data_IF_936932480760
#
_entry.id   IF_936932480760
#
_cell.length_a   1.000
_cell.length_b   1.000
_cell.length_c   1.000
_cell.angle_alpha   90.00
_cell.angle_beta   90.00
_cell.angle_gamma   90.00
#
_symmetry.space_group_name_H-M   'P 1'
#
loop_
_entity.id
_entity.type
_entity.pdbx_description
1 polymer ?
#
# COMPACT_ATOMS: atom_id res chain seq x y z
N UNK A 1 23.09 15.45 29.04
CA UNK A 1 21.52 14.41 29.55
C UNK A 1 19.89 14.76 29.14
N UNK A 2 19.57 15.63 30.40
CA UNK A 2 18.56 16.67 29.81
C UNK A 2 17.99 17.30 28.58
N UNK A 3 19.25 17.63 27.74
CA UNK A 3 18.67 18.39 26.38
C UNK A 3 18.86 17.06 25.26
N UNK A 4 19.71 16.46 25.40
CA UNK A 4 20.18 15.48 24.26
C UNK A 4 18.85 14.88 24.18
N UNK A 5 18.48 14.28 25.68
CA UNK A 5 17.04 13.43 25.99
C UNK A 5 15.66 14.36 25.42
N UNK A 6 15.51 15.14 25.66
CA UNK A 6 14.21 16.61 25.12
C UNK A 6 14.16 16.65 23.83
N UNK A 7 15.42 16.41 22.70
CA UNK A 7 15.96 16.62 21.24
C UNK A 7 15.10 15.32 20.72
N UNK A 8 15.89 14.37 21.66
CA UNK A 8 15.55 13.18 20.51
C UNK A 8 13.78 12.13 20.80
N UNK A 9 13.14 12.97 22.20
CA UNK A 9 12.03 12.91 22.46
C UNK A 9 11.18 13.25 21.55
N UNK A 10 11.51 14.80 20.88
CA UNK A 10 10.96 15.61 19.95
C UNK A 10 10.52 14.68 18.64
N UNK A 11 11.87 14.48 18.11
CA UNK A 11 12.33 14.00 16.80
C UNK A 11 11.24 12.71 16.33
N UNK A 12 11.06 11.86 17.53
CA UNK A 12 9.88 10.49 17.37
C UNK A 12 9.15 11.40 17.31
N UNK A 13 8.61 12.12 18.26
CA UNK A 13 6.83 12.47 18.25
C UNK A 13 6.88 13.04 16.96
N UNK A 14 7.45 14.03 16.66
CA UNK A 14 7.41 14.39 15.23
C UNK A 14 6.94 14.08 13.51
N UNK A 15 8.11 12.79 14.12
CA UNK A 15 7.83 11.67 12.95
C UNK A 15 6.57 10.87 13.06
N UNK A 16 6.10 10.89 14.62
CA UNK A 16 5.27 9.74 14.58
C UNK A 16 3.59 10.38 14.00
N UNK A 17 3.68 11.98 14.16
CA UNK A 17 2.86 12.79 13.95
C UNK A 17 2.89 13.10 12.36
N UNK A 18 3.82 13.50 11.68
CA UNK A 18 4.04 13.10 10.56
C UNK A 18 3.77 11.96 9.33
N UNK A 19 4.05 10.61 10.32
CA UNK A 19 2.93 9.33 9.81
C UNK A 19 1.62 9.19 9.74
N UNK A 20 0.79 9.82 11.02
CA UNK A 20 -0.41 10.10 11.02
C UNK A 20 -1.55 10.93 10.73
N UNK A 21 -0.33 12.00 10.02
CA UNK A 21 -0.80 13.10 8.95
C UNK A 21 -0.66 12.21 7.39
N UNK A 22 0.17 11.72 7.02
CA UNK A 22 0.28 10.77 5.78
C UNK A 22 -0.88 9.49 6.00
N UNK A 23 -1.02 8.83 7.04
CA UNK A 23 -1.93 7.99 6.98
C UNK A 23 -3.46 8.45 6.76
N UNK A 24 -3.72 9.58 6.93
CA UNK A 24 -5.01 10.15 6.80
C UNK A 24 -5.07 10.55 5.71
N UNK A 25 -4.06 11.43 4.86
CA UNK A 25 -4.05 11.72 3.43
C UNK A 25 -3.41 10.97 2.75
N UNK A 26 -3.38 9.70 2.43
CA UNK A 26 -2.70 8.90 1.73
C UNK A 26 -4.00 8.43 0.89
N UNK A 27 -3.79 8.41 -0.20
CA UNK A 27 -5.19 8.16 -1.18
C UNK A 27 -4.54 7.88 -2.51
N UNK A 28 -4.85 6.80 -3.17
CA UNK A 28 -5.08 5.79 -4.14
C UNK A 28 -4.74 6.69 -5.89
N UNK A 29 -4.30 7.07 -6.28
CA UNK A 29 -4.49 7.45 -7.57
C UNK A 29 -5.20 6.59 -8.80
N UNK A 30 -6.48 6.83 -8.78
CA UNK A 30 -7.01 5.96 -9.86
C UNK A 30 -6.95 6.48 -11.11
N UNK A 31 -7.11 5.55 -12.28
CA UNK A 31 -7.59 5.97 -14.08
C UNK A 31 -8.99 5.37 -14.46
N UNK A 32 -9.63 5.51 -15.06
CA UNK A 32 -10.14 4.77 -15.75
C UNK A 32 -9.87 3.99 -16.49
N UNK A 33 -10.42 2.69 -16.70
CA UNK A 33 -10.08 1.55 -17.83
C UNK A 33 -11.70 0.99 -18.36
N UNK A 34 -11.34 0.57 -19.40
CA UNK A 34 -12.98 0.19 -20.65
C UNK A 34 -12.17 -1.36 -20.74
N UNK A 35 -12.94 -1.78 -20.07
CA UNK A 35 -12.88 -3.22 -20.70
C UNK A 35 -13.15 -4.11 -21.95
N UNK A 36 -13.18 -5.30 -22.63
CA UNK A 36 -13.49 -5.17 -23.78
C UNK A 36 -15.56 -5.29 -23.97
N UNK A 37 -15.88 -5.91 -23.26
CA UNK A 37 -17.98 -5.52 -22.79
C UNK A 37 -18.18 -3.88 -22.85
N UNK A 38 -17.56 -2.75 -23.03
CA UNK A 38 -17.30 -1.40 -22.97
C UNK A 38 -17.88 -1.11 -21.54
N UNK A 39 -17.68 -2.03 -20.71
CA UNK A 39 -17.91 -1.30 -19.58
C UNK A 39 -16.63 -0.52 -19.02
N UNK A 40 -17.23 0.34 -18.23
CA UNK A 40 -16.28 1.30 -17.19
C UNK A 40 -15.72 1.06 -16.02
N UNK A 41 -14.23 0.77 -15.38
CA UNK A 41 -14.12 0.23 -14.37
C UNK A 41 -12.62 1.59 -13.95
N UNK A 42 -13.06 1.77 -12.74
CA UNK A 42 -11.55 2.67 -11.99
C UNK A 42 -10.60 1.76 -11.59
N UNK A 43 -9.06 1.58 -12.05
CA UNK A 43 -7.62 0.77 -11.87
C UNK A 43 -6.75 2.17 -11.05
N UNK A 44 -6.06 1.48 -10.55
CA UNK A 44 -5.07 2.02 -9.51
C UNK A 44 -3.64 2.31 -10.75
N UNK A 45 -3.17 3.43 -10.83
CA UNK A 45 -2.34 4.26 -11.10
C UNK A 45 -1.28 4.60 -10.60
N UNK A 46 0.03 4.46 -10.75
CA UNK A 46 1.17 5.05 -9.98
C UNK A 46 1.84 3.94 -8.91
N UNK A 47 1.62 2.57 -9.15
CA UNK A 47 1.93 1.64 -7.83
C UNK A 47 2.90 2.10 -7.50
N UNK A 48 4.13 2.78 -8.08
CA UNK A 48 5.36 2.62 -7.71
C UNK A 48 5.27 4.03 -6.25
N UNK A 49 5.14 5.08 -6.71
CA UNK A 49 5.00 5.95 -5.76
C UNK A 49 4.13 5.55 -4.54
N UNK A 50 3.38 5.06 -4.33
CA UNK A 50 2.37 4.64 -3.40
C UNK A 50 3.43 3.71 -2.80
N UNK A 51 3.98 2.52 -3.36
CA UNK A 51 4.85 1.87 -2.65
C UNK A 51 6.13 2.37 -1.93
N UNK A 52 6.87 2.98 -2.65
CA UNK A 52 7.76 4.17 -1.86
C UNK A 52 7.55 4.94 -0.78
N UNK A 53 6.09 5.04 -1.39
CA UNK A 53 5.81 6.45 0.32
C UNK A 53 5.76 5.35 1.37
N UNK A 54 5.00 3.49 1.23
CA UNK A 54 4.93 2.92 2.82
C UNK A 54 6.54 2.87 2.61
N UNK A 55 7.22 1.92 1.73
CA UNK A 55 9.09 1.63 2.11
C UNK A 55 9.78 3.16 3.03
N UNK A 56 9.37 4.32 2.36
CA UNK A 56 10.18 5.61 3.10
C UNK A 56 9.80 5.43 4.86
N UNK A 57 8.19 5.25 5.07
CA UNK A 57 7.94 5.26 6.21
C UNK A 57 8.20 4.21 6.86
N UNK A 58 8.29 3.20 6.18
CA UNK A 58 9.11 1.79 7.18
C UNK A 58 10.22 2.28 7.55
N UNK A 59 11.15 2.74 6.79
CA UNK A 59 12.86 3.02 6.57
C UNK A 59 13.03 3.98 8.55
N UNK A 60 11.49 4.93 8.15
CA UNK A 60 11.54 6.53 9.13
C UNK A 60 11.35 5.39 10.35
N UNK A 61 10.20 4.65 10.58
CA UNK A 61 10.00 3.49 11.99
C UNK A 61 11.23 3.08 12.51
N UNK A 62 11.74 2.14 11.18
CA UNK A 62 13.19 1.60 11.65
C UNK A 62 14.16 2.18 12.52
N UNK A 63 14.32 3.60 12.27
CA UNK A 63 15.56 4.86 12.48
C UNK A 63 14.75 5.24 13.81
N UNK A 64 14.00 5.09 14.09
CA UNK A 64 13.66 5.31 15.35
C UNK A 64 13.62 4.15 16.35
N UNK A 65 14.11 3.08 16.20
CA UNK A 65 14.09 1.61 17.21
C UNK A 65 15.48 2.09 17.54
N UNK A 66 16.69 2.66 16.57
CA UNK A 66 18.14 2.86 17.30
C UNK A 66 18.02 4.17 18.48
N UNK A 67 16.85 5.21 18.43
CA UNK A 67 16.86 6.27 19.65
C UNK A 67 16.58 5.33 21.10
N UNK A 68 18.01 5.63 21.95
CA UNK A 68 17.77 5.07 23.19
C UNK A 68 16.17 5.66 23.75
N UNK A 69 15.64 6.43 23.81
CA UNK A 69 14.53 7.61 24.00
C UNK A 69 13.35 6.37 23.58
N UNK A 70 12.98 5.74 22.53
CA UNK A 70 12.05 4.29 21.57
C UNK A 70 11.38 3.64 22.57
N UNK A 71 11.96 3.71 23.74
CA UNK A 71 10.65 2.26 25.04
C UNK A 71 9.25 3.03 25.31
N UNK A 72 9.65 4.80 25.61
CA UNK A 72 8.32 5.21 25.79
C UNK A 72 6.83 5.69 24.60
N UNK A 73 7.65 5.41 23.13
CA UNK A 73 6.85 5.38 22.37
C UNK A 73 6.87 3.87 21.38
N UNK A 74 7.03 2.81 22.03
CA UNK A 74 7.23 1.47 21.92
C UNK A 74 6.06 1.25 20.86
N UNK A 75 4.64 1.41 22.10
CA UNK A 75 3.27 0.73 21.31
C UNK A 75 3.11 1.26 20.33
N UNK A 76 3.26 2.51 20.00
CA UNK A 76 2.51 3.64 18.57
C UNK A 76 3.33 3.18 17.62
N UNK A 77 4.59 3.07 17.99
CA UNK A 77 5.82 2.68 16.59
C UNK A 77 5.29 1.11 16.16
N UNK A 78 5.45 0.24 17.14
CA UNK A 78 4.98 -1.25 16.95
C UNK A 78 3.64 -1.32 16.08
N UNK A 79 2.46 -0.57 16.23
CA UNK A 79 1.16 -0.32 15.95
C UNK A 79 1.09 0.08 13.99
N UNK A 80 2.46 0.86 14.24
CA UNK A 80 2.24 1.59 12.49
C UNK A 80 3.15 0.26 11.64
N UNK A 81 4.63 -0.20 12.59
CA UNK A 81 4.78 -1.16 11.80
C UNK A 81 4.39 -1.91 11.46
N UNK A 82 3.64 -3.13 11.98
CA UNK A 82 2.41 -4.04 11.63
C UNK A 82 1.94 -3.79 10.57
N UNK A 83 1.06 -2.34 11.04
CA UNK A 83 0.15 -1.56 9.67
C UNK A 83 0.44 -1.40 8.76
N UNK A 84 1.90 -0.79 8.17
CA UNK A 84 2.78 -0.88 7.48
C UNK A 84 3.27 -1.98 6.75
N UNK A 85 3.11 -2.56 7.67
CA UNK A 85 3.77 -4.26 6.98
C UNK A 85 3.13 -5.21 6.35
N UNK A 86 1.71 -5.07 7.06
CA UNK A 86 0.20 -5.10 6.43
C UNK A 86 -0.24 -4.85 5.24
N UNK A 87 0.24 -3.32 4.87
CA UNK A 87 -0.13 -2.75 4.23
C UNK A 87 0.94 -2.92 2.65
N UNK A 88 2.40 -3.05 2.97
CA UNK A 88 2.83 -3.51 2.49
C UNK A 88 2.49 -5.03 1.37
N UNK A 89 2.33 -5.63 2.03
CA UNK A 89 1.68 -7.07 1.44
C UNK A 89 0.45 -7.10 0.10
N UNK A 90 -0.35 -6.12 1.33
CA UNK A 90 -2.14 -5.94 0.09
C UNK A 90 -1.14 -5.48 -0.84
N UNK A 91 -0.61 -4.18 -0.89
CA UNK A 91 -0.15 -3.14 -2.26
C UNK A 91 0.23 -4.59 -3.13
N UNK A 92 1.73 -4.96 -3.07
CA UNK A 92 2.46 -6.24 -3.54
C UNK A 92 1.38 -6.94 -4.26
N UNK A 93 0.85 -7.48 -3.42
CA UNK A 93 -0.50 -8.65 -4.15
C UNK A 93 -1.53 -7.99 -5.06
N UNK A 94 -2.39 -6.92 -4.43
CA UNK A 94 -3.08 -6.10 -5.20
C UNK A 94 -2.68 -5.61 -6.73
N UNK A 95 -1.34 -5.25 -6.70
CA UNK A 95 -0.90 -4.79 -8.21
C UNK A 95 -0.16 -6.33 -8.63
N UNK A 96 0.00 -7.36 -8.05
CA UNK A 96 0.23 -8.17 -9.28
C UNK A 96 -1.22 -9.06 -9.31
N UNK A 97 -2.33 -9.12 -8.53
CA UNK A 97 -3.58 -9.30 -9.18
C UNK A 97 -4.14 -8.26 -10.31
N UNK A 98 -4.28 -6.63 -10.05
CA UNK A 98 -4.67 -5.53 -11.16
C UNK A 98 -3.91 -5.86 -12.20
N UNK A 99 -2.12 -6.13 -12.32
CA UNK A 99 -1.78 -7.08 -13.53
C UNK A 99 -2.28 -7.89 -14.43
N UNK A 100 -2.72 -9.10 -13.77
CA UNK A 100 -2.66 -10.57 -14.11
C UNK A 100 -4.02 -10.00 -14.76
N UNK A 101 -5.04 -9.13 -13.92
CA UNK A 101 -6.51 -9.00 -14.84
C UNK A 101 -6.45 -8.50 -15.65
N UNK A 102 -6.35 -6.77 -15.86
CA UNK A 102 -5.33 -6.48 -17.28
C UNK A 102 -4.97 -6.83 -18.09
N UNK A 103 -4.07 -7.75 -18.04
CA UNK A 103 -3.56 -8.37 -19.32
C UNK A 103 -4.76 -9.71 -20.02
N UNK A 104 -5.47 -10.15 -18.56
CA UNK A 104 -6.34 -11.32 -19.01
C UNK A 104 -7.58 -10.90 -19.86
N UNK A 105 -8.21 -10.18 -19.08
CA UNK A 105 -9.84 -9.26 -19.24
C UNK A 105 -9.95 -9.26 -20.99
N UNK A 106 -8.51 -8.94 -21.50
CA UNK A 106 -9.40 -8.53 -23.50
C UNK A 106 -8.69 -10.25 -24.18
N UNK A 107 -8.30 -10.55 -23.28
CA UNK A 107 -8.10 -11.89 -24.08
C UNK A 107 -9.09 -13.11 -23.94
N UNK A 108 -9.75 -13.25 -22.83
CA UNK A 108 -10.96 -13.88 -22.43
C UNK A 108 -12.37 -13.25 -22.77
N UNK A 109 -12.57 -11.72 -22.95
CA UNK A 109 -13.09 -10.98 -23.61
C UNK A 109 -13.46 -11.31 -25.30
N UNK A 110 -12.52 -11.35 -25.93
CA UNK A 110 -12.48 -11.99 -27.24
C UNK A 110 -12.87 -13.34 -27.55
N UNK A 111 -13.33 -14.34 -26.37
CA UNK A 111 -13.44 -15.65 -26.00
C UNK A 111 -12.06 -16.65 -26.74
N UNK A 112 -10.92 -16.22 -26.75
CA UNK A 112 -9.73 -17.22 -26.92
C UNK A 112 -9.53 -18.40 -26.18
N UNK A 113 -10.37 -18.12 -25.27
CA UNK A 113 -9.97 -19.61 -24.28
C UNK A 113 -11.84 -20.42 -23.86
N UNK A 114 -12.49 -20.65 -24.41
CA UNK A 114 -14.13 -21.14 -24.30
C UNK A 114 -13.56 -22.02 -22.67
N UNK A 115 -12.77 -22.95 -22.36
CA UNK A 115 -12.91 -24.31 -21.44
C UNK A 115 -12.05 -23.14 -19.91
N UNK A 116 -11.57 -22.25 -19.97
CA UNK A 116 -11.31 -21.35 -19.25
C UNK A 116 -11.96 -20.22 -18.94
N UNK A 117 -13.24 -20.22 -19.53
CA UNK A 117 -13.65 -18.41 -19.77
C UNK A 117 -14.69 -18.72 -18.13
N UNK A 118 -15.44 -19.41 -17.91
CA UNK A 118 -16.00 -19.76 -16.39
C UNK A 118 -15.30 -19.88 -15.36
N UNK A 119 -13.94 -19.98 -15.43
CA UNK A 119 -13.08 -20.16 -14.60
C UNK A 119 -13.17 -18.88 -14.39
N UNK A 120 -12.51 -17.86 -15.48
CA UNK A 120 -12.37 -16.33 -15.70
C UNK A 120 -12.99 -15.29 -14.41
N UNK A 121 -14.43 -15.75 -15.21
CA UNK A 121 -15.83 -15.20 -14.39
C UNK A 121 -15.83 -14.78 -13.57
N UNK A 122 -15.36 -16.04 -12.84
CA UNK A 122 -15.53 -16.06 -11.06
C UNK A 122 -14.28 -15.16 -10.56
N UNK A 123 -13.02 -15.53 -10.94
CA UNK A 123 -11.83 -13.88 -10.58
C UNK A 123 -12.98 -12.63 -11.32
N UNK A 124 -12.96 -12.53 -12.37
CA UNK A 124 -13.50 -11.47 -12.94
C UNK A 124 -14.50 -10.63 -11.74
N UNK A 125 -15.45 -11.60 -11.34
CA UNK A 125 -16.81 -10.86 -10.31
C UNK A 125 -16.03 -10.76 -9.37
N UNK A 126 -14.88 -11.74 -8.92
CA UNK A 126 -14.56 -11.56 -7.27
C UNK A 126 -13.41 -9.97 -7.38
N UNK A 127 -12.89 -9.58 -8.68
CA UNK A 127 -11.81 -8.30 -8.90
C UNK A 127 -12.46 -6.68 -8.78
#
# INVERSE_FOLDING_TARGET
DLNSRAQAEVTIREALRELELWGAGACFTLTDYTDSQCGSLRVIKDWRDMVNQVGDNRCLLQSLKDSPYYLRFQDKVSLWETRLADLDEYLQNLNTIQRKWVYLEPIFGRGALPREQARFQRVDQDF
#
